data_IF_098935054271
#
_entry.id   IF_098935054271
#
_cell.length_a   1.000
_cell.length_b   1.000
_cell.length_c   1.000
_cell.angle_alpha   90.00
_cell.angle_beta   90.00
_cell.angle_gamma   90.00
#
_symmetry.space_group_name_H-M   'P 1'
#
loop_
_entity.id
_entity.type
_entity.pdbx_description
1 polymer ?
#
# COMPACT_ATOMS: atom_id res chain seq x y z
N UNK A 1 -71.94 -18.09 41.59
CA UNK A 1 -71.37 -17.40 40.62
C UNK A 1 -70.58 -16.29 40.95
N UNK A 2 -70.46 -15.96 41.76
CA UNK A 2 -69.59 -14.56 42.18
C UNK A 2 -68.06 -15.42 42.38
N UNK A 3 -67.74 -16.39 42.99
CA UNK A 3 -66.70 -16.77 43.02
C UNK A 3 -65.89 -17.05 42.29
N UNK A 4 -66.59 -17.93 41.03
CA UNK A 4 -66.25 -18.74 39.90
C UNK A 4 -65.55 -17.47 39.20
N UNK A 5 -66.55 -16.17 39.12
CA UNK A 5 -65.82 -15.16 37.90
C UNK A 5 -64.60 -14.23 38.87
N UNK A 6 -64.61 -14.66 40.20
CA UNK A 6 -63.37 -13.72 40.80
C UNK A 6 -62.27 -14.97 40.40
N UNK A 7 -62.16 -16.05 40.41
CA UNK A 7 -61.03 -17.30 40.32
C UNK A 7 -61.05 -17.27 38.38
N UNK A 8 -61.79 -16.77 37.84
CA UNK A 8 -61.42 -16.62 36.48
C UNK A 8 -60.64 -15.41 36.22
N UNK A 9 -61.18 -14.56 36.65
CA UNK A 9 -60.55 -12.81 36.31
C UNK A 9 -59.10 -12.66 36.80
N UNK A 10 -58.52 -13.87 38.28
CA UNK A 10 -57.27 -13.97 38.46
C UNK A 10 -56.63 -14.81 38.11
N UNK A 11 -56.80 -15.85 37.07
CA UNK A 11 -55.65 -16.77 36.10
C UNK A 11 -55.85 -15.87 34.82
N UNK A 12 -56.84 -15.04 34.47
CA UNK A 12 -56.47 -13.74 33.07
C UNK A 12 -55.36 -13.25 33.60
N UNK A 13 -55.35 -12.98 34.77
CA UNK A 13 -54.77 -11.74 35.00
C UNK A 13 -53.31 -12.32 35.13
N UNK A 14 -52.72 -13.39 36.09
CA UNK A 14 -51.54 -14.19 35.90
C UNK A 14 -51.40 -14.67 34.28
N UNK A 15 -52.30 -14.68 33.35
CA UNK A 15 -51.85 -15.46 32.12
C UNK A 15 -51.11 -14.27 31.22
N UNK A 16 -52.15 -12.94 31.13
CA UNK A 16 -51.54 -12.06 30.95
C UNK A 16 -50.31 -11.49 31.04
N UNK A 17 -50.02 -11.38 32.17
CA UNK A 17 -48.67 -10.86 33.10
C UNK A 17 -47.31 -12.16 32.56
N UNK A 18 -47.87 -13.51 32.48
CA UNK A 18 -47.08 -14.82 32.23
C UNK A 18 -46.58 -13.92 30.44
N UNK A 19 -47.67 -13.95 29.61
CA UNK A 19 -48.11 -13.76 27.95
C UNK A 19 -46.75 -12.21 27.91
N UNK A 20 -46.64 -11.45 29.02
CA UNK A 20 -46.01 -10.09 28.47
C UNK A 20 -44.74 -10.30 29.13
N UNK A 21 -44.52 -11.02 29.66
CA UNK A 21 -42.89 -11.67 30.48
C UNK A 21 -42.44 -12.31 28.97
N UNK A 22 -42.94 -13.51 28.71
CA UNK A 22 -42.55 -13.94 27.66
C UNK A 22 -42.19 -13.43 26.45
N UNK A 23 -42.78 -12.76 25.99
CA UNK A 23 -42.96 -11.51 24.78
C UNK A 23 -41.69 -10.66 24.94
N UNK A 24 -41.32 -10.31 26.20
CA UNK A 24 -40.18 -9.49 26.39
C UNK A 24 -38.80 -10.09 26.62
N UNK A 25 -38.85 -11.05 26.69
CA UNK A 25 -37.96 -12.17 26.62
C UNK A 25 -37.52 -12.35 25.51
N UNK A 26 -38.09 -13.09 25.32
CA UNK A 26 -38.30 -13.59 23.38
C UNK A 26 -37.98 -12.16 22.32
N UNK A 27 -38.41 -10.46 22.53
CA UNK A 27 -37.83 -9.66 22.33
C UNK A 27 -36.55 -9.35 22.55
N UNK A 28 -36.45 -9.63 23.32
CA UNK A 28 -34.85 -8.95 24.13
C UNK A 28 -33.77 -10.25 23.32
N UNK A 29 -34.08 -11.50 23.41
CA UNK A 29 -33.22 -12.52 22.83
C UNK A 29 -32.90 -12.70 21.27
N UNK A 30 -33.79 -12.23 20.43
CA UNK A 30 -33.92 -11.64 19.37
C UNK A 30 -32.89 -10.43 18.70
N UNK A 31 -33.61 -9.52 19.89
CA UNK A 31 -32.80 -8.05 19.16
C UNK A 31 -30.94 -8.67 19.72
N UNK A 32 -31.03 -9.64 20.74
CA UNK A 32 -28.93 -9.97 21.02
C UNK A 32 -29.01 -10.33 20.23
N UNK A 33 -29.40 -11.73 19.66
CA UNK A 33 -29.39 -12.57 18.44
C UNK A 33 -28.89 -11.31 17.53
N UNK A 34 -30.06 -10.68 16.54
CA UNK A 34 -29.08 -9.54 15.56
C UNK A 34 -28.25 -8.87 15.98
N UNK A 35 -28.35 -8.31 16.97
CA UNK A 35 -26.79 -7.14 17.28
C UNK A 35 -25.58 -8.03 17.33
N UNK A 36 -25.60 -9.60 18.07
CA UNK A 36 -24.67 -10.14 17.71
C UNK A 36 -24.25 -10.40 16.32
N UNK A 37 -25.43 -10.96 15.42
CA UNK A 37 -24.92 -11.26 13.83
C UNK A 37 -24.62 -10.11 13.13
N UNK A 38 -25.14 -8.60 13.85
CA UNK A 38 -24.39 -7.56 12.90
C UNK A 38 -22.81 -7.28 13.10
N UNK A 39 -22.97 -7.55 14.70
CA UNK A 39 -21.18 -7.63 15.32
C UNK A 39 -20.37 -8.59 14.56
N UNK A 40 -20.85 -9.65 14.36
CA UNK A 40 -19.59 -10.48 13.55
C UNK A 40 -19.84 -10.22 12.27
N UNK A 41 -20.99 -9.71 11.49
CA UNK A 41 -20.52 -9.21 10.36
C UNK A 41 -19.79 -8.43 10.09
N UNK A 42 -19.59 -7.11 10.84
CA UNK A 42 -18.63 -6.22 10.92
C UNK A 42 -17.29 -6.48 11.18
N UNK A 43 -17.45 -7.39 11.90
CA UNK A 43 -16.10 -7.77 12.33
C UNK A 43 -15.60 -8.60 11.22
N UNK A 44 -16.05 -9.33 10.66
CA UNK A 44 -15.86 -10.34 9.50
C UNK A 44 -15.37 -9.09 8.31
N UNK A 45 -16.02 -8.12 7.71
CA UNK A 45 -15.63 -7.21 7.04
C UNK A 45 -14.53 -6.44 7.41
N UNK A 46 -13.96 -6.08 8.76
CA UNK A 46 -13.06 -5.30 8.83
C UNK A 46 -11.88 -6.52 8.83
N UNK A 47 -12.25 -7.62 9.32
CA UNK A 47 -10.89 -8.63 9.28
C UNK A 47 -10.50 -9.11 7.16
N UNK A 48 -11.65 -8.74 6.63
CA UNK A 48 -11.11 -8.76 4.96
C UNK A 48 -10.26 -7.74 4.79
N UNK A 49 -11.00 -6.46 5.15
CA UNK A 49 -10.21 -5.44 4.92
C UNK A 49 -8.76 -5.24 5.54
N UNK A 50 -8.68 -6.16 6.53
CA UNK A 50 -7.06 -6.35 7.01
C UNK A 50 -6.30 -6.98 6.70
N UNK A 51 -6.75 -7.84 5.95
CA UNK A 51 -5.85 -9.05 5.39
C UNK A 51 -5.38 -8.24 4.26
N UNK A 52 -6.54 -7.85 3.58
CA UNK A 52 -6.04 -7.09 1.81
C UNK A 52 -5.35 -6.16 2.65
N UNK A 53 -5.30 -4.88 3.39
CA UNK A 53 -4.29 -3.89 4.11
C UNK A 53 -2.87 -4.53 4.20
N UNK A 54 -3.01 -5.86 4.71
CA UNK A 54 -1.69 -6.78 5.31
C UNK A 54 -0.76 -7.35 3.43
N UNK A 55 -1.92 -7.97 2.84
CA UNK A 55 -1.25 -8.48 1.59
C UNK A 55 -0.80 -7.42 1.13
N UNK A 56 -1.21 -6.53 0.81
CA UNK A 56 -0.48 -4.82 0.06
C UNK A 56 0.37 -4.34 0.37
N UNK A 57 0.69 -4.34 1.76
CA UNK A 57 1.94 -4.28 2.50
C UNK A 57 3.03 -4.89 2.32
N UNK A 58 2.49 -6.28 2.47
CA UNK A 58 3.86 -7.31 1.97
C UNK A 58 4.63 -6.80 0.43
N UNK A 59 3.22 -6.62 -0.51
CA UNK A 59 3.68 -6.27 -2.07
C UNK A 59 4.46 -5.31 -2.32
N UNK A 60 4.23 -3.78 -1.60
CA UNK A 60 4.89 -2.86 -1.15
C UNK A 60 6.61 -3.19 -0.78
N UNK A 61 6.60 -3.94 0.13
CA UNK A 61 7.77 -4.05 1.12
C UNK A 61 8.73 -4.98 0.07
N UNK A 62 7.95 -6.08 -0.84
CA UNK A 62 8.56 -6.18 -1.84
C UNK A 62 9.18 -5.93 -3.41
N UNK A 63 8.19 -4.97 -3.58
CA UNK A 63 8.74 -4.03 -4.64
C UNK A 63 9.82 -3.13 -4.06
N UNK A 64 9.85 -2.53 -2.67
CA UNK A 64 10.61 -1.61 -2.42
C UNK A 64 12.09 -2.25 -2.33
N UNK A 65 12.29 -3.25 -2.19
CA UNK A 65 13.22 -4.81 -2.07
C UNK A 65 13.96 -4.37 -3.83
N UNK A 66 13.25 -4.40 -4.51
CA UNK A 66 12.88 -4.81 -6.22
C UNK A 66 13.79 -3.56 -6.77
N UNK A 67 12.97 -2.74 -6.23
CA UNK A 67 13.77 -0.85 -6.59
C UNK A 67 15.19 -0.78 -6.69
N UNK A 68 15.61 -1.19 -4.81
CA UNK A 68 16.43 -1.27 -4.38
C UNK A 68 17.79 -2.07 -5.09
N UNK A 69 17.46 -3.13 -5.11
CA UNK A 69 18.29 -4.40 -5.81
C UNK A 69 18.64 -4.18 -7.37
N UNK A 70 17.69 -3.05 -8.21
CA UNK A 70 17.90 -2.90 -9.29
C UNK A 70 18.51 -1.43 -9.75
N UNK A 71 18.25 -0.36 -8.76
CA UNK A 71 18.82 0.37 -8.15
C UNK A 71 21.16 0.12 -7.92
N UNK A 72 21.09 -0.64 -7.02
CA UNK A 72 22.20 -1.08 -6.37
C UNK A 72 23.19 -2.06 -7.44
N UNK A 73 22.22 -2.96 -8.78
CA UNK A 73 22.59 -3.36 -10.02
C UNK A 73 22.94 -2.37 -10.73
N UNK A 74 22.52 -0.86 -11.08
CA UNK A 74 22.73 0.02 -11.98
C UNK A 74 23.70 0.84 -11.46
N UNK A 75 24.26 0.40 -10.55
CA UNK A 75 25.55 1.54 -9.84
C UNK A 75 26.42 0.21 -10.31
N UNK A 76 26.42 -0.64 -9.52
CA UNK A 76 27.30 -1.43 -10.33
C UNK A 76 27.67 -2.05 -11.77
N UNK A 77 27.05 -1.85 -12.60
CA UNK A 77 26.99 -1.49 -14.03
C UNK A 77 27.53 -0.47 -14.39
N UNK A 78 27.27 0.26 -13.79
CA UNK A 78 27.87 1.84 -14.19
C UNK A 78 29.61 1.79 -13.52
N UNK A 79 29.57 1.52 -12.38
CA UNK A 79 30.77 1.15 -12.55
C UNK A 79 31.74 0.30 -13.37
N UNK A 80 31.19 -0.94 -13.41
CA UNK A 80 31.83 -1.58 -14.45
C UNK A 80 32.13 -1.15 -15.95
N UNK A 81 31.59 -0.13 -16.65
CA UNK A 81 31.37 0.71 -17.68
C UNK A 81 32.38 1.62 -17.36
N UNK A 82 32.19 2.52 -16.30
CA UNK A 82 33.24 3.88 -16.23
C UNK A 82 34.42 2.98 -15.97
N UNK A 83 34.87 1.83 -15.45
CA UNK A 83 36.08 1.13 -15.25
C UNK A 83 36.91 0.59 -16.60
N UNK A 84 35.62 0.37 -17.62
CA UNK A 84 36.44 -0.53 -18.89
C UNK A 84 36.21 0.88 -19.69
N UNK A 85 35.83 1.94 -19.67
CA UNK A 85 36.33 2.76 -20.62
C UNK A 85 37.84 3.74 -20.27
N UNK A 86 37.43 3.45 -18.95
CA UNK A 86 38.60 3.98 -18.33
C UNK A 86 39.90 3.28 -18.76
N UNK A 87 39.93 1.86 -18.90
CA UNK A 87 41.03 1.06 -19.66
C UNK A 87 41.22 1.37 -20.93
N UNK A 88 40.03 1.27 -21.82
CA UNK A 88 40.24 1.44 -23.05
C UNK A 88 41.15 2.87 -23.92
N UNK A 89 40.76 3.84 -22.78
CA UNK A 89 41.51 4.91 -22.57
C UNK A 89 42.71 5.12 -22.42
N UNK A 90 43.49 4.22 -21.57
CA UNK A 90 44.85 3.76 -20.97
C UNK A 90 45.70 3.52 -22.27
N UNK A 91 46.32 5.04 -22.98
CA UNK A 91 46.97 5.16 -23.19
C UNK A 91 46.76 5.55 -24.21
N UNK A 92 45.48 6.17 -24.84
CA UNK A 92 45.16 7.11 -26.07
C UNK A 92 45.61 8.58 -25.68
N UNK A 93 46.55 8.93 -26.34
CA UNK A 93 47.34 10.44 -26.15
C UNK A 93 46.38 11.00 -26.46
N UNK A 94 45.02 10.98 -26.99
CA UNK A 94 43.97 12.19 -27.80
C UNK A 94 42.98 12.16 -26.21
N UNK A 95 43.32 10.98 -25.36
CA UNK A 95 42.14 10.93 -24.44
C UNK A 95 42.74 11.31 -22.73
N UNK A 96 44.02 11.57 -22.75
CA UNK A 96 45.18 12.67 -21.80
C UNK A 96 44.69 14.09 -22.32
N UNK A 97 44.58 14.46 -23.39
CA UNK A 97 44.26 15.92 -23.35
C UNK A 97 42.94 16.67 -22.65
N UNK A 98 43.61 17.92 -22.20
CA UNK A 98 42.90 18.85 -21.43
C UNK A 98 41.42 18.99 -22.52
N UNK A 99 40.55 18.81 -21.65
CA UNK A 99 39.14 19.02 -22.44
C UNK A 99 38.97 20.48 -22.02
N UNK A 100 38.18 21.00 -23.46
CA UNK A 100 38.03 22.47 -22.96
C UNK A 100 37.30 23.19 -21.88
N UNK A 101 37.06 24.04 -20.96
CA UNK A 101 36.92 24.46 -19.80
C UNK A 101 35.48 24.44 -20.23
N UNK A 102 34.75 25.27 -20.81
CA UNK A 102 33.06 24.63 -21.39
C UNK A 102 32.54 23.62 -21.57
N UNK A 103 33.34 22.69 -21.87
CA UNK A 103 32.91 21.21 -22.09
C UNK A 103 32.96 20.71 -20.74
N UNK A 104 34.19 21.00 -19.69
CA UNK A 104 33.60 19.90 -18.48
C UNK A 104 32.67 20.84 -17.73
N UNK A 105 32.42 21.83 -17.87
CA UNK A 105 31.31 23.04 -16.89
C UNK A 105 30.32 22.16 -17.14
N UNK A 106 29.46 22.09 -18.62
CA UNK A 106 28.35 21.57 -19.28
C UNK A 106 28.04 20.22 -19.21
N UNK A 107 29.07 19.28 -18.61
CA UNK A 107 29.74 18.10 -18.23
C UNK A 107 28.85 18.00 -16.51
N UNK A 108 29.63 18.89 -15.89
CA UNK A 108 29.32 19.10 -14.04
C UNK A 108 27.75 19.43 -14.37
N UNK A 109 27.41 20.88 -15.30
CA UNK A 109 25.85 20.82 -14.85
C UNK A 109 25.32 20.22 -15.65
N UNK A 110 25.60 19.28 -16.41
CA UNK A 110 24.58 17.84 -16.64
C UNK A 110 24.23 16.90 -15.45
N UNK A 111 25.15 16.64 -14.66
CA UNK A 111 25.94 15.92 -13.70
C UNK A 111 24.89 15.97 -12.37
N UNK A 112 25.08 17.44 -12.65
CA UNK A 112 24.25 18.09 -11.16
C UNK A 112 22.30 18.25 -11.63
N UNK A 113 22.22 18.44 -12.69
CA UNK A 113 20.88 18.12 -13.10
C UNK A 113 20.42 17.28 -13.20
N UNK A 114 21.15 15.45 -13.36
CA UNK A 114 20.81 15.00 -13.66
C UNK A 114 20.57 13.86 -11.99
N UNK A 115 21.32 14.56 -11.08
CA UNK A 115 22.09 14.19 -9.47
C UNK A 115 20.51 14.82 -8.83
N UNK A 116 19.76 15.97 -9.48
CA UNK A 116 18.51 16.49 -8.75
C UNK A 116 17.33 15.72 -9.69
N UNK A 117 17.22 14.81 -9.83
CA UNK A 117 16.33 14.27 -10.68
C UNK A 117 15.63 14.85 -12.01
N UNK A 118 16.58 16.09 -12.77
CA UNK A 118 15.83 16.49 -13.88
C UNK A 118 16.35 16.05 -14.49
N UNK A 119 15.72 14.85 -15.41
CA UNK A 119 15.48 14.52 -16.91
C UNK A 119 15.42 14.90 -17.98
N UNK A 120 15.18 16.10 -17.64
CA UNK A 120 14.75 17.09 -19.25
C UNK A 120 15.26 17.09 -20.26
N UNK A 121 16.86 16.84 -19.57
CA UNK A 121 18.14 16.77 -20.89
C UNK A 121 18.46 15.47 -21.64
N UNK A 122 17.46 14.28 -20.78
CA UNK A 122 17.67 12.73 -21.85
C UNK A 122 17.25 12.72 -22.58
N UNK A 123 16.74 13.34 -23.68
CA UNK A 123 16.13 13.28 -25.27
C UNK A 123 16.67 13.87 -25.94
N UNK A 124 17.53 15.46 -25.45
CA UNK A 124 18.53 16.17 -26.55
C UNK A 124 19.44 15.41 -26.80
N UNK A 125 19.47 14.57 -27.45
CA UNK A 125 20.69 13.40 -27.84
C UNK A 125 20.72 14.24 -29.58
N UNK A 126 21.32 15.04 -30.04
CA UNK A 126 21.22 14.94 -31.29
C UNK A 126 22.27 13.95 -32.29
N UNK A 127 21.72 13.20 -33.10
CA UNK A 127 22.38 12.03 -33.52
C UNK A 127 23.28 12.82 -33.68
N UNK A 128 24.41 11.74 -33.57
CA UNK A 128 26.12 11.55 -33.94
C UNK A 128 26.08 12.01 -35.35
N UNK A 129 26.30 13.04 -36.19
CA UNK A 129 26.69 12.93 -37.32
C UNK A 129 27.24 12.27 -37.72
N UNK A 130 27.47 11.30 -38.84
CA UNK A 130 28.37 10.72 -39.77
C UNK A 130 29.15 11.87 -40.36
N UNK A 131 30.57 11.67 -40.03
CA UNK A 131 31.87 12.18 -40.68
C UNK A 131 32.87 11.18 -41.28
#
# INVERSE_FOLDING_TARGET
MKGLLAVITVICVLLAVACIRLTTETNKREAAERALADATQKLNQTGDVLAEVRALRQDVSEIEASVKALGQKRNEAGEKRRENIKTELAGDPCAAALVPDAVADSLYQRAAEVAAGDHSGAFARKPDGKN
#
